data_IF_191646634889
#
_entry.id   IF_191646634889
#
_cell.length_a   1.000
_cell.length_b   1.000
_cell.length_c   1.000
_cell.angle_alpha   90.00
_cell.angle_beta   90.00
_cell.angle_gamma   90.00
#
_symmetry.space_group_name_H-M   'P 1'
#
loop_
_entity.id
_entity.type
_entity.pdbx_description
1 polymer ?
#
# COMPACT_ATOMS: atom_id res chain seq x y z
N UNK A 1 -28.15 34.82 74.97
CA UNK A 1 -26.94 34.67 75.81
C UNK A 1 -27.44 34.43 77.45
N UNK A 2 -27.25 32.60 77.12
CA UNK A 2 -26.50 32.14 77.99
C UNK A 2 -25.30 31.11 77.58
N UNK A 3 -24.23 31.46 77.85
CA UNK A 3 -23.21 30.16 76.73
C UNK A 3 -23.03 29.32 77.70
N UNK A 4 -23.73 27.89 78.03
CA UNK A 4 -23.31 26.86 78.46
C UNK A 4 -22.48 25.83 77.78
N UNK A 5 -21.44 25.19 77.90
CA UNK A 5 -21.19 24.11 77.20
C UNK A 5 -21.80 22.67 77.07
N UNK A 6 -22.62 21.92 76.19
CA UNK A 6 -22.65 20.97 75.92
C UNK A 6 -23.44 20.48 74.72
N UNK A 7 -23.25 19.10 73.74
CA UNK A 7 -23.52 18.47 73.05
C UNK A 7 -23.76 19.29 71.61
N UNK A 8 -23.11 18.65 70.69
CA UNK A 8 -23.20 18.79 69.09
C UNK A 8 -22.45 17.67 68.72
N UNK A 9 -22.83 16.26 67.88
CA UNK A 9 -23.57 16.03 67.21
C UNK A 9 -22.81 15.57 66.17
N UNK A 10 -22.69 13.59 65.71
CA UNK A 10 -21.99 13.25 64.58
C UNK A 10 -22.73 13.68 63.11
N UNK A 11 -21.55 14.28 61.87
CA UNK A 11 -21.99 13.57 60.57
C UNK A 11 -20.54 13.47 60.16
N UNK A 12 -20.39 12.37 59.78
CA UNK A 12 -19.32 12.64 58.21
C UNK A 12 -19.16 13.12 57.21
N UNK A 13 -18.47 13.60 56.71
CA UNK A 13 -19.12 14.09 55.31
C UNK A 13 -17.17 13.53 54.58
N UNK A 14 -17.47 12.89 53.70
CA UNK A 14 -15.77 12.49 52.96
C UNK A 14 -15.34 13.46 51.76
N UNK A 15 -13.95 13.33 52.24
CA UNK A 15 -13.29 14.01 50.82
C UNK A 15 -12.77 13.53 49.96
N UNK A 16 -13.99 13.54 48.62
CA UNK A 16 -13.25 12.97 47.40
C UNK A 16 -11.93 14.40 46.80
N UNK A 17 -11.48 14.57 45.95
CA UNK A 17 -11.66 13.58 44.38
C UNK A 17 -9.81 13.34 44.33
N UNK A 18 -9.48 13.02 43.23
CA UNK A 18 -10.35 12.35 42.16
C UNK A 18 -9.86 11.33 41.66
N UNK A 19 -10.47 10.83 40.35
CA UNK A 19 -10.33 9.31 39.42
C UNK A 19 -9.54 9.72 38.55
N UNK A 20 -8.56 9.18 38.27
CA UNK A 20 -7.80 9.18 37.14
C UNK A 20 -8.04 8.14 36.31
N UNK A 21 -8.92 8.17 34.96
CA UNK A 21 -9.09 7.04 34.29
C UNK A 21 -8.07 6.75 33.26
N UNK A 22 -7.96 5.13 33.07
CA UNK A 22 -7.09 4.54 32.63
C UNK A 22 -7.12 5.21 31.03
N UNK A 23 -5.73 5.29 31.14
CA UNK A 23 -5.55 5.93 29.30
C UNK A 23 -5.37 4.59 28.33
N UNK A 24 -5.69 5.00 26.95
CA UNK A 24 -5.76 4.03 25.73
C UNK A 24 -3.93 3.47 26.14
N UNK A 25 -3.70 2.44 26.40
CA UNK A 25 -2.39 1.27 26.31
C UNK A 25 -1.70 1.02 25.08
N UNK A 26 -1.17 2.35 24.46
CA UNK A 26 -0.46 1.49 22.94
C UNK A 26 0.46 0.67 23.03
N UNK A 27 -0.29 -0.46 22.87
CA UNK A 27 0.30 -2.10 22.68
C UNK A 27 0.75 -2.60 20.95
N UNK A 28 1.60 -1.38 20.63
CA UNK A 28 2.50 -2.21 19.23
C UNK A 28 3.65 -2.70 19.73
N UNK A 29 3.38 -4.18 19.97
CA UNK A 29 4.58 -5.09 20.17
C UNK A 29 4.79 -5.63 18.57
N UNK A 30 5.95 -5.40 17.85
CA UNK A 30 6.20 -5.46 16.48
C UNK A 30 7.19 -6.98 16.76
N UNK A 31 6.49 -8.04 17.20
CA UNK A 31 6.88 -9.60 17.52
C UNK A 31 7.19 -9.99 15.85
N UNK A 32 8.25 -9.37 15.49
CA UNK A 32 8.98 -9.96 14.08
C UNK A 32 9.95 -8.52 13.30
N UNK A 33 11.21 -9.27 13.28
CA UNK A 33 12.29 -8.37 12.43
C UNK A 33 11.72 -8.44 10.99
N UNK A 34 11.44 -7.19 10.25
CA UNK A 34 11.34 -7.43 8.58
C UNK A 34 12.43 -7.93 8.24
N UNK A 35 12.25 -8.39 7.11
CA UNK A 35 13.19 -8.66 5.85
C UNK A 35 13.23 -7.96 5.06
N UNK A 36 14.62 -7.50 4.61
CA UNK A 36 15.40 -6.45 3.80
C UNK A 36 15.37 -7.14 2.97
N UNK A 37 15.11 -6.89 1.63
CA UNK A 37 14.73 -7.42 -0.03
C UNK A 37 14.97 -6.25 -1.00
N UNK A 38 15.65 -7.15 -2.13
CA UNK A 38 15.88 -6.04 -3.08
C UNK A 38 14.57 -5.84 -3.98
N UNK A 39 14.06 -4.17 -3.81
CA UNK A 39 12.98 -4.42 -5.22
C UNK A 39 13.29 -4.96 -6.15
N UNK A 40 12.04 -5.81 -6.52
CA UNK A 40 11.89 -6.50 -7.89
C UNK A 40 10.58 -5.87 -8.37
N UNK A 41 11.12 -5.32 -9.84
CA UNK A 41 9.92 -4.20 -10.37
C UNK A 41 9.24 -5.72 -12.07
N UNK A 42 8.72 -6.44 -10.61
CA UNK A 42 7.86 -8.12 -11.31
C UNK A 42 6.14 -6.79 -10.89
N UNK A 43 5.16 -6.66 -11.81
CA UNK A 43 3.56 -6.85 -11.88
C UNK A 43 3.43 -8.02 -11.06
N UNK A 44 2.80 -7.27 -9.50
CA UNK A 44 2.26 -8.58 -8.62
C UNK A 44 0.65 -9.25 -9.23
N UNK A 45 0.14 -10.14 -10.01
CA UNK A 45 -0.57 -10.63 -10.18
C UNK A 45 -0.79 -10.94 -9.07
N UNK A 46 -2.31 -11.19 -8.25
CA UNK A 46 -2.91 -11.24 -6.96
C UNK A 46 -4.16 -12.15 -7.45
N UNK A 47 -5.10 -12.89 -6.51
CA UNK A 47 -6.08 -13.61 -6.30
C UNK A 47 -7.39 -12.10 -6.15
N UNK A 48 -8.50 -12.37 -6.29
CA UNK A 48 -9.52 -11.73 -5.97
C UNK A 48 -9.83 -11.68 -3.93
N UNK A 49 -9.19 -13.14 -3.76
CA UNK A 49 -9.31 -12.83 -1.83
C UNK A 49 -8.12 -12.16 -1.68
N UNK A 50 -6.70 -11.96 -2.44
CA UNK A 50 -6.00 -11.85 -1.71
C UNK A 50 -5.89 -10.31 -1.71
N UNK A 51 -6.34 -9.88 -2.94
CA UNK A 51 -6.84 -8.11 -2.54
C UNK A 51 -7.91 -7.78 -2.15
N UNK A 52 -8.98 -8.29 -1.85
CA UNK A 52 -10.07 -7.99 -1.02
C UNK A 52 -9.66 -7.89 0.29
N UNK A 53 -8.80 -9.14 1.06
CA UNK A 53 -8.09 -9.59 2.30
C UNK A 53 -6.91 -7.69 2.34
N UNK A 54 -5.98 -7.76 1.26
CA UNK A 54 -5.31 -6.62 1.52
C UNK A 54 -6.12 -5.22 1.49
N UNK A 55 -7.25 -4.99 1.20
CA UNK A 55 -8.44 -3.59 1.19
C UNK A 55 -8.88 -3.94 2.61
N UNK A 56 -9.06 -5.10 3.04
CA UNK A 56 -9.95 -5.18 4.20
C UNK A 56 -9.15 -4.44 5.03
N UNK A 57 -7.55 -4.51 5.26
CA UNK A 57 -6.92 -4.11 6.56
C UNK A 57 -6.89 -2.63 6.96
N UNK A 58 -6.99 -2.26 8.38
CA UNK A 58 -6.53 -0.99 8.81
C UNK A 58 -5.45 -0.49 8.30
N UNK A 59 -5.04 0.55 8.61
CA UNK A 59 -3.42 1.39 8.25
C UNK A 59 -2.61 0.88 9.27
N UNK A 60 -3.35 0.23 10.67
CA UNK A 60 -2.40 -0.10 11.75
C UNK A 60 -2.16 -1.33 11.59
N UNK A 61 -3.35 -3.03 11.32
CA UNK A 61 -3.26 -3.60 10.46
C UNK A 61 -2.16 -4.28 9.72
N UNK A 62 -2.22 -3.00 8.58
CA UNK A 62 -1.07 -2.68 7.46
C UNK A 62 0.57 -3.03 7.77
N UNK A 63 0.39 -1.72 8.48
CA UNK A 63 1.78 -1.50 9.45
C UNK A 63 2.31 -2.49 10.36
N UNK A 64 1.43 -3.80 11.05
CA UNK A 64 1.64 -4.68 11.65
C UNK A 64 2.18 -6.08 11.09
N UNK A 65 1.19 -5.92 10.16
CA UNK A 65 1.76 -6.81 9.14
C UNK A 65 2.58 -7.49 8.14
N UNK A 66 3.52 -5.82 8.51
CA UNK A 66 4.85 -6.00 7.51
C UNK A 66 5.68 -6.44 7.56
N UNK A 67 6.23 -7.94 6.62
CA UNK A 67 6.91 -8.59 6.55
C UNK A 67 8.19 -8.09 6.08
N UNK A 68 8.32 -7.52 4.87
CA UNK A 68 8.96 -7.29 3.75
C UNK A 68 9.47 -5.77 3.45
N UNK A 69 10.79 -5.76 4.07
CA UNK A 69 11.09 -4.08 3.77
C UNK A 69 11.91 -4.17 2.62
N UNK A 70 11.86 -2.59 2.00
CA UNK A 70 13.23 -2.44 0.62
C UNK A 70 14.35 -1.26 0.87
N UNK A 71 15.28 -1.48 0.41
CA UNK A 71 15.98 -0.38 0.54
C UNK A 71 15.44 0.89 -0.04
N UNK A 72 15.72 2.09 0.54
CA UNK A 72 14.95 3.37 0.10
C UNK A 72 15.46 3.87 -1.50
N UNK A 73 14.76 4.75 -2.09
CA UNK A 73 15.35 5.14 -3.26
C UNK A 73 16.17 6.31 -2.58
N UNK A 74 17.45 5.91 -3.09
CA UNK A 74 18.17 7.71 -3.25
C UNK A 74 17.94 8.53 -4.43
N UNK A 75 18.08 9.51 -3.96
CA UNK A 75 17.38 10.88 -5.01
C UNK A 75 18.83 11.49 -5.93
N UNK A 76 19.56 11.83 -4.27
CA UNK A 76 20.59 12.56 -5.09
C UNK A 76 21.94 11.88 -3.75
N UNK A 77 23.25 12.43 -3.97
CA UNK A 77 24.19 12.08 -3.27
C UNK A 77 24.81 13.33 -2.66
N UNK A 78 25.28 13.85 -2.00
CA UNK A 78 25.79 14.98 -1.28
C UNK A 78 27.05 14.51 -0.53
N UNK A 79 27.71 16.00 -0.68
CA UNK A 79 29.32 16.00 -0.20
C UNK A 79 29.34 15.92 1.31
N UNK A 80 29.56 15.20 2.16
CA UNK A 80 29.91 14.54 3.57
C UNK A 80 30.72 15.91 3.71
N UNK A 81 31.67 16.69 2.88
CA UNK A 81 32.63 17.11 3.32
C UNK A 81 32.29 18.96 3.97
N UNK A 82 31.13 18.73 3.61
CA UNK A 82 30.70 20.35 3.84
C UNK A 82 29.77 19.75 4.69
N UNK A 83 29.47 18.89 5.56
CA UNK A 83 28.55 19.02 6.63
C UNK A 83 29.43 18.39 7.61
N UNK A 84 30.32 17.05 7.94
CA UNK A 84 31.24 16.61 8.85
C UNK A 84 32.68 16.08 8.26
N UNK A 85 33.16 16.00 9.42
CA UNK A 85 34.54 15.99 9.49
C UNK A 85 34.79 14.18 9.09
N UNK A 86 33.63 13.52 9.98
CA UNK A 86 33.41 12.16 9.93
C UNK A 86 33.80 11.33 8.37
N UNK A 87 34.21 11.57 7.25
CA UNK A 87 33.77 11.69 6.02
C UNK A 87 34.17 10.32 5.55
N UNK A 88 34.61 9.04 6.08
CA UNK A 88 34.66 7.84 5.92
C UNK A 88 33.14 6.96 6.11
N UNK A 89 32.53 6.62 5.41
CA UNK A 89 31.13 5.52 5.58
C UNK A 89 31.83 4.04 5.61
N UNK A 90 31.40 3.07 6.39
CA UNK A 90 31.25 2.06 6.42
C UNK A 90 30.20 1.10 5.72
N UNK A 91 29.15 1.84 5.05
CA UNK A 91 28.48 1.60 3.82
C UNK A 91 28.96 2.17 2.76
N UNK A 92 28.63 1.13 1.86
CA UNK A 92 28.67 1.52 0.15
C UNK A 92 27.97 2.66 -0.15
N UNK A 93 28.13 3.25 -0.88
CA UNK A 93 27.65 4.78 -1.90
C UNK A 93 26.55 3.91 -2.21
N UNK A 94 26.21 2.75 -3.11
CA UNK A 94 24.65 2.49 -3.66
C UNK A 94 23.87 2.15 -2.46
N UNK A 95 23.77 2.27 -1.42
CA UNK A 95 23.17 1.69 -0.59
C UNK A 95 22.86 3.12 0.75
N UNK A 96 21.37 3.48 1.41
CA UNK A 96 21.67 4.16 2.08
C UNK A 96 22.30 4.67 3.54
N UNK A 97 22.50 5.11 4.30
CA UNK A 97 23.55 5.22 5.54
C UNK A 97 21.95 4.84 6.80
N UNK A 98 20.53 5.07 6.10
CA UNK A 98 19.70 5.10 7.46
C UNK A 98 18.64 4.01 6.49
N UNK A 99 17.97 3.00 6.97
CA UNK A 99 16.92 1.97 6.84
C UNK A 99 15.92 2.44 7.32
N UNK A 100 14.43 3.10 6.54
CA UNK A 100 13.32 3.36 6.98
C UNK A 100 12.58 2.11 7.04
N UNK A 101 11.77 2.41 8.07
CA UNK A 101 10.46 1.23 8.44
C UNK A 101 9.58 2.14 9.06
N UNK A 102 8.35 2.10 7.83
CA UNK A 102 8.03 1.50 6.73
C UNK A 102 8.67 1.95 6.08
N UNK A 103 9.28 0.82 4.87
CA UNK A 103 9.86 1.59 3.42
C UNK A 103 8.49 2.13 2.67
N UNK A 104 7.15 1.95 2.85
CA UNK A 104 6.35 3.02 2.26
C UNK A 104 5.37 2.65 3.02
N UNK A 105 4.89 3.95 3.12
CA UNK A 105 4.02 4.16 4.27
C UNK A 105 2.27 4.50 3.29
N UNK A 106 1.55 3.41 4.11
CA UNK A 106 0.52 3.46 3.33
C UNK A 106 -0.80 3.53 4.24
N UNK A 107 -1.79 4.17 4.09
CA UNK A 107 -2.98 4.81 4.63
C UNK A 107 -3.98 4.20 3.78
N UNK A 108 -4.81 3.74 4.47
CA UNK A 108 -5.99 2.67 4.00
C UNK A 108 -7.22 2.37 4.88
N UNK A 109 -8.52 2.67 4.33
CA UNK A 109 -9.62 2.38 5.00
C UNK A 109 -9.80 3.75 6.48
N UNK A 110 -9.40 4.95 5.70
CA UNK A 110 -9.58 6.25 6.37
C UNK A 110 -10.96 6.79 5.91
N UNK A 111 -11.34 7.43 7.21
CA UNK A 111 -12.64 8.24 7.22
C UNK A 111 -11.96 9.82 6.79
N UNK A 112 -12.85 10.53 6.13
CA UNK A 112 -12.86 11.88 6.01
C UNK A 112 -12.82 12.91 7.43
N UNK A 113 -11.69 13.95 7.16
CA UNK A 113 -11.83 14.73 8.23
C UNK A 113 -11.11 14.10 9.54
N UNK A 114 -11.04 12.83 9.85
CA UNK A 114 -10.28 12.19 10.89
C UNK A 114 -8.71 12.60 10.56
N UNK A 115 -8.21 12.02 11.72
CA UNK A 115 -6.60 12.11 11.36
C UNK A 115 -5.96 10.96 12.25
N UNK A 116 -4.90 10.67 10.96
CA UNK A 116 -3.91 8.93 11.20
C UNK A 116 -2.89 9.51 11.66
N UNK A 117 -1.72 8.56 12.43
CA UNK A 117 -0.54 8.94 12.41
C UNK A 117 0.01 7.05 12.31
N UNK A 118 1.43 7.17 11.35
CA UNK A 118 2.08 6.28 11.30
C UNK A 118 3.21 6.49 11.48
N UNK A 119 4.19 6.07 12.48
CA UNK A 119 5.81 5.85 12.96
C UNK A 119 6.49 5.48 11.62
N UNK A 120 7.37 6.58 11.24
CA UNK A 120 8.50 6.96 10.14
C UNK A 120 9.87 6.18 11.07
N UNK A 121 10.15 5.08 11.04
CA UNK A 121 11.58 5.10 11.97
C UNK A 121 12.35 4.78 10.94
N UNK A 122 13.93 5.41 11.17
CA UNK A 122 15.09 5.76 10.42
C UNK A 122 15.59 4.94 11.55
N UNK A 123 15.88 3.98 10.88
CA UNK A 123 17.76 3.41 11.63
C UNK A 123 19.07 3.32 11.36
N UNK A 124 20.03 3.93 11.85
CA UNK A 124 21.13 4.33 11.50
C UNK A 124 22.08 2.65 10.82
N UNK A 125 22.17 2.51 9.68
CA UNK A 125 22.88 1.24 9.83
C UNK A 125 25.00 1.19 9.42
N UNK A 126 25.25 2.86 9.73
CA UNK A 126 26.75 2.51 9.70
C UNK A 126 27.29 2.59 11.06
N UNK A 127 28.71 2.19 11.24
CA UNK A 127 29.65 2.41 12.83
C UNK A 127 29.92 3.54 13.14
N UNK A 128 28.72 4.78 12.48
CA UNK A 128 29.38 6.21 12.90
C UNK A 128 27.87 6.71 13.38
N UNK A 129 27.97 7.57 14.28
CA UNK A 129 26.65 8.65 14.70
C UNK A 129 26.44 9.05 13.36
N UNK A 130 25.07 9.33 12.78
CA UNK A 130 24.65 10.14 11.61
C UNK A 130 24.20 11.17 12.22
N UNK A 131 23.74 12.03 11.03
CA UNK A 131 23.14 13.05 10.88
C UNK A 131 21.42 12.69 10.24
N UNK A 132 20.55 12.94 10.73
CA UNK A 132 19.02 12.57 9.84
C UNK A 132 18.44 13.89 9.91
N UNK A 133 18.21 15.12 9.16
CA UNK A 133 16.54 15.45 9.10
C UNK A 133 15.65 14.46 8.25
N UNK A 134 14.33 15.14 8.43
CA UNK A 134 13.32 14.44 7.78
C UNK A 134 12.71 16.15 7.29
N UNK A 135 12.30 16.10 5.97
CA UNK A 135 11.85 17.20 5.45
C UNK A 135 10.48 16.93 4.17
N UNK A 136 9.50 17.28 4.82
CA UNK A 136 8.42 17.68 3.68
C UNK A 136 8.30 18.35 2.79
N UNK A 137 7.82 18.14 1.60
CA UNK A 137 6.65 18.98 1.08
C UNK A 137 5.60 19.34 1.12
N UNK A 138 5.32 20.77 1.28
CA UNK A 138 3.88 21.59 1.72
C UNK A 138 3.03 20.99 1.32
N UNK A 139 2.62 20.42 2.37
CA UNK A 139 1.21 19.51 1.89
C UNK A 139 -0.16 19.95 3.07
N UNK A 140 -1.52 19.89 2.30
CA UNK A 140 -2.67 20.20 3.04
C UNK A 140 -3.11 18.79 3.48
N UNK A 141 -2.44 17.86 3.45
CA UNK A 141 -3.17 16.30 3.78
C UNK A 141 -1.90 15.47 4.51
N UNK A 142 -0.75 16.10 4.58
CA UNK A 142 0.57 15.65 5.14
C UNK A 142 0.98 16.11 6.10
N UNK A 143 1.46 15.67 7.09
CA UNK A 143 2.62 16.75 8.22
C UNK A 143 3.42 15.42 8.84
N UNK A 144 4.77 15.79 9.00
CA UNK A 144 5.42 15.10 9.72
C UNK A 144 6.00 16.02 10.94
N UNK A 145 5.52 15.19 12.41
CA UNK A 145 6.10 15.82 13.44
C UNK A 145 7.10 15.04 13.82
N UNK A 146 8.53 15.82 14.15
CA UNK A 146 9.68 15.32 14.67
C UNK A 146 9.71 15.25 16.30
N UNK A 147 10.33 14.05 16.83
CA UNK A 147 10.22 14.25 18.64
C UNK A 147 11.17 14.95 19.02
N UNK A 148 12.14 16.29 18.05
CA UNK A 148 12.48 17.22 18.45
C UNK A 148 13.13 18.24 17.24
N UNK A 149 13.04 19.51 17.87
CA UNK A 149 12.81 20.47 16.70
C UNK A 149 13.75 20.86 16.00
N UNK A 150 15.39 20.03 16.29
CA UNK A 150 16.47 19.98 15.32
C UNK A 150 16.92 19.03 14.85
N UNK A 151 17.98 18.83 13.83
CA UNK A 151 18.45 17.99 13.15
C UNK A 151 18.62 16.39 14.28
N UNK A 152 19.09 15.53 14.01
CA UNK A 152 19.29 14.12 14.99
C UNK A 152 20.16 13.40 14.64
N UNK A 153 21.42 13.65 15.74
CA UNK A 153 22.40 12.78 14.98
C UNK A 153 22.15 11.01 15.53
N UNK A 154 22.07 10.07 15.10
CA UNK A 154 21.65 8.87 15.90
C UNK A 154 22.74 7.51 15.85
N UNK A 155 23.03 7.66 16.95
CA UNK A 155 24.09 6.45 17.03
C UNK A 155 24.09 5.12 16.74
N UNK A 156 24.98 4.28 16.17
CA UNK A 156 25.07 3.01 15.47
C UNK A 156 24.57 2.30 15.95
N UNK A 157 23.78 1.49 14.89
CA UNK A 157 22.46 0.36 15.18
C UNK A 157 21.29 1.13 15.91
N UNK A 158 21.34 2.59 16.62
CA UNK A 158 20.03 2.73 16.86
C UNK A 158 18.57 3.80 16.10
N UNK A 159 17.70 4.06 16.34
CA UNK A 159 16.57 4.27 15.20
C UNK A 159 16.14 5.76 16.19
N UNK A 160 15.82 6.22 15.04
CA UNK A 160 15.01 7.63 15.30
C UNK A 160 13.81 7.49 14.39
N UNK A 161 12.72 7.62 15.49
CA UNK A 161 11.42 7.65 15.17
C UNK A 161 10.29 9.32 14.77
N UNK A 162 10.25 9.21 13.89
CA UNK A 162 9.09 10.36 13.04
C UNK A 162 7.58 9.93 13.08
N UNK A 163 6.71 11.11 13.24
CA UNK A 163 5.53 10.36 13.32
C UNK A 163 4.43 11.31 12.10
N UNK A 164 4.34 10.76 10.67
CA UNK A 164 3.51 10.88 9.90
C UNK A 164 2.07 11.15 9.88
N UNK A 165 1.57 12.46 10.01
CA UNK A 165 0.36 12.78 10.12
C UNK A 165 -0.86 12.80 8.71
N UNK A 166 -1.80 12.42 9.06
CA UNK A 166 -2.72 12.25 7.27
C UNK A 166 -3.45 12.69 7.89
N UNK A 167 -4.51 13.59 7.43
CA UNK A 167 -5.81 14.33 7.52
C UNK A 167 -6.21 14.26 6.26
N UNK A 168 -7.17 13.30 5.82
CA UNK A 168 -7.70 13.37 4.58
C UNK A 168 -9.36 14.32 4.91
N UNK A 169 -9.78 15.38 3.21
CA UNK A 169 -10.53 16.03 2.96
C UNK A 169 -11.80 14.91 2.65
N UNK A 170 -11.06 14.30 1.49
CA UNK A 170 -12.40 13.60 0.71
C UNK A 170 -11.73 12.54 1.04
N UNK A 171 -12.76 11.25 0.35
CA UNK A 171 -12.65 9.60 0.50
C UNK A 171 -11.66 9.38 -0.96
N UNK A 172 -10.77 9.71 -1.39
CA UNK A 172 -10.25 9.80 -2.94
C UNK A 172 -8.68 9.22 -2.58
N UNK A 173 -7.41 8.76 -3.77
CA UNK A 173 -6.34 8.44 -3.34
C UNK A 173 -5.25 9.64 -3.45
N UNK A 174 -4.51 9.92 -2.22
CA UNK A 174 -3.75 10.48 -2.68
C UNK A 174 -2.30 9.89 -2.86
N UNK A 175 -1.23 10.60 -3.22
CA UNK A 175 -0.10 10.17 -3.40
C UNK A 175 1.08 11.76 -2.97
N UNK A 176 1.97 11.16 -1.98
CA UNK A 176 3.29 11.86 -1.46
C UNK A 176 4.15 11.22 -0.95
N UNK A 177 5.13 11.68 -0.83
CA UNK A 177 6.43 11.42 -0.56
C UNK A 177 7.57 12.51 0.34
N UNK A 178 8.22 11.83 1.77
CA UNK A 178 9.07 12.17 2.55
C UNK A 178 10.80 12.05 2.16
N UNK A 179 11.11 13.49 2.21
CA UNK A 179 12.64 12.97 1.94
C UNK A 179 13.26 13.24 2.87
N UNK A 180 14.19 12.16 3.40
CA UNK A 180 15.08 11.94 4.00
C UNK A 180 16.60 12.50 4.02
N UNK A 181 17.09 13.46 4.79
CA UNK A 181 18.32 14.18 4.61
C UNK A 181 19.14 13.51 5.06
N UNK A 182 20.57 13.11 4.92
CA UNK A 182 21.23 12.51 5.84
C UNK A 182 22.79 13.78 5.17
N UNK A 183 24.19 12.81 5.77
CA UNK A 183 25.48 13.77 5.68
C UNK A 183 25.58 13.55 4.12
N UNK A 184 25.17 12.32 3.57
CA UNK A 184 25.57 11.98 2.45
C UNK A 184 24.55 11.53 1.14
N UNK A 185 23.62 11.33 1.60
CA UNK A 185 22.32 11.26 1.06
C UNK A 185 21.11 11.71 1.11
N UNK A 186 20.19 11.88 -0.26
CA UNK A 186 18.43 12.61 -0.03
C UNK A 186 18.55 11.06 -0.40
N UNK A 187 16.70 10.69 0.40
CA UNK A 187 16.33 9.22 -0.26
C UNK A 187 15.26 9.78 -0.07
N UNK A 188 13.91 9.08 -0.69
CA UNK A 188 12.41 9.22 -0.95
C UNK A 188 11.81 7.62 0.22
N UNK A 189 10.90 8.43 1.42
CA UNK A 189 9.97 7.69 1.50
C UNK A 189 8.45 7.65 1.20
N UNK A 190 7.71 6.70 0.19
CA UNK A 190 6.69 7.37 -0.38
C UNK A 190 5.55 6.87 0.52
N UNK A 191 4.55 7.79 0.35
CA UNK A 191 3.57 7.56 1.30
C UNK A 191 1.91 7.83 0.19
N UNK A 192 1.47 6.61 0.70
CA UNK A 192 0.31 6.27 -0.49
C UNK A 192 -1.32 6.46 0.64
N UNK A 193 -2.12 7.19 0.11
CA UNK A 193 -3.43 7.21 0.80
C UNK A 193 -4.18 6.14 -0.13
N UNK A 194 -5.31 5.03 0.27
CA UNK A 194 -5.73 3.91 -0.60
C UNK A 194 -7.28 4.71 -0.05
N UNK A 195 -7.69 5.50 -0.96
CA UNK A 195 -8.92 5.72 -1.12
C UNK A 195 -10.29 4.53 -1.02
N UNK A 196 -11.79 4.90 -1.32
CA UNK A 196 -12.61 4.04 -1.22
C UNK A 196 -12.55 3.06 -2.40
N UNK A 197 -12.39 1.93 -2.91
CA UNK A 197 -12.39 0.78 -3.26
C UNK A 197 -13.79 0.18 -3.28
N UNK A 198 -13.67 -0.33 -5.01
CA UNK A 198 -14.17 -1.27 -5.36
C UNK A 198 -13.91 -3.11 -5.22
N UNK A 199 -14.58 -3.69 -4.74
CA UNK A 199 -14.04 -5.26 -4.39
C UNK A 199 -15.13 -6.08 -5.09
N UNK A 200 -15.25 -6.72 -5.89
CA UNK A 200 -15.95 -7.54 -6.50
C UNK A 200 -15.67 -9.03 -6.41
N UNK A 201 -16.89 -9.82 -5.00
CA UNK A 201 -16.65 -11.07 -4.60
C UNK A 201 -16.90 -12.10 -5.44
N UNK A 202 -15.36 -12.48 -6.31
CA UNK A 202 -15.08 -13.37 -7.26
C UNK A 202 -14.52 -14.73 -6.43
N UNK A 203 -14.52 -15.90 -6.71
CA UNK A 203 -14.03 -16.70 -6.44
C UNK A 203 -12.43 -16.77 -6.93
N UNK A 204 -11.51 -17.44 -6.50
CA UNK A 204 -10.02 -17.05 -6.82
C UNK A 204 -9.61 -18.32 -8.38
N UNK A 205 -10.62 -19.11 -7.95
CA UNK A 205 -10.53 -20.45 -9.12
C UNK A 205 -12.05 -20.82 -9.53
N UNK A 206 -12.18 -21.42 -10.98
CA UNK A 206 -13.65 -21.72 -11.73
C UNK A 206 -13.13 -23.28 -12.27
N UNK A 207 -13.87 -24.54 -11.49
CA UNK A 207 -13.37 -25.88 -12.11
C UNK A 207 -14.85 -25.77 -12.94
N UNK A 208 -14.80 -26.71 -14.04
CA UNK A 208 -16.10 -26.74 -14.75
C UNK A 208 -16.14 -28.35 -15.00
N UNK A 209 -17.15 -28.76 -15.43
CA UNK A 209 -17.31 -30.61 -15.23
C UNK A 209 -16.60 -31.08 -16.65
N UNK A 210 -16.18 -32.42 -16.73
CA UNK A 210 -15.52 -33.15 -18.08
C UNK A 210 -16.97 -32.41 -18.86
N UNK A 211 -16.73 -31.81 -20.14
CA UNK A 211 -17.47 -31.77 -21.29
C UNK A 211 -16.52 -32.10 -22.65
N UNK A 212 -18.06 -32.99 -22.89
CA UNK A 212 -17.41 -33.48 -24.91
C UNK A 212 -16.64 -32.11 -25.35
N UNK A 213 -15.83 -32.55 -26.39
CA UNK A 213 -15.16 -31.84 -27.40
C UNK A 213 -16.27 -30.99 -28.32
N UNK A 214 -16.45 -29.63 -28.81
CA UNK A 214 -17.45 -28.87 -29.49
C UNK A 214 -18.95 -28.70 -28.63
N UNK A 215 -18.71 -29.20 -27.32
CA UNK A 215 -20.22 -29.19 -26.50
C UNK A 215 -19.70 -27.84 -25.34
N UNK A 216 -20.37 -27.19 -25.50
CA UNK A 216 -20.58 -25.67 -24.61
C UNK A 216 -21.12 -26.56 -23.07
N UNK A 217 -20.22 -25.90 -22.04
CA UNK A 217 -20.32 -26.16 -20.88
C UNK A 217 -20.21 -24.68 -19.92
N UNK A 218 -21.40 -24.42 -19.39
CA UNK A 218 -21.44 -23.04 -18.69
C UNK A 218 -21.44 -23.22 -17.33
N UNK A 219 -21.22 -22.12 -17.02
CA UNK A 219 -21.11 -21.69 -15.58
C UNK A 219 -21.51 -19.99 -15.10
N UNK A 220 -22.76 -20.24 -14.44
CA UNK A 220 -22.90 -18.90 -14.21
C UNK A 220 -22.29 -18.58 -11.93
N UNK A 221 -22.24 -17.65 -12.02
CA UNK A 221 -22.27 -17.05 -10.98
C UNK A 221 -22.75 -15.41 -10.37
N UNK A 222 -22.66 -15.30 -8.91
CA UNK A 222 -23.80 -14.17 -8.77
C UNK A 222 -22.11 -13.22 -8.04
N UNK A 223 -22.08 -12.36 -8.43
CA UNK A 223 -20.94 -11.72 -8.41
C UNK A 223 -21.15 -10.42 -7.47
N UNK A 224 -20.87 -10.31 -6.24
CA UNK A 224 -20.92 -9.08 -5.46
C UNK A 224 -20.18 -8.12 -5.46
N UNK A 225 -20.50 -6.69 -5.52
CA UNK A 225 -19.93 -5.25 -5.10
C UNK A 225 -19.85 -5.75 -3.31
N UNK A 226 -18.86 -5.85 -2.83
CA UNK A 226 -18.86 -6.39 -1.22
C UNK A 226 -17.37 -4.66 -0.65
N UNK A 227 -17.18 -3.87 -1.49
CA UNK A 227 -16.36 -2.79 -1.23
C UNK A 227 -17.30 -1.19 -1.05
N UNK A 228 -16.53 -0.07 -1.26
CA UNK A 228 -17.06 0.81 -0.24
C UNK A 228 -17.49 1.94 -1.48
N UNK A 229 -16.86 1.73 -2.89
CA UNK A 229 -17.34 2.48 -3.95
C UNK A 229 -18.30 2.00 -5.17
N UNK A 230 -19.04 2.58 -6.24
CA UNK A 230 -19.33 1.61 -7.40
C UNK A 230 -18.02 1.15 -8.24
N UNK A 231 -18.33 -0.43 -8.22
CA UNK A 231 -17.26 -1.21 -8.83
C UNK A 231 -17.91 -0.85 -10.75
N UNK A 232 -17.00 0.04 -11.70
CA UNK A 232 -17.26 -0.44 -12.86
C UNK A 232 -16.40 -1.21 -13.32
N UNK A 233 -16.20 -2.17 -14.11
CA UNK A 233 -15.27 -3.42 -14.54
C UNK A 233 -15.18 -4.16 -15.43
N UNK A 234 -14.41 -4.69 -16.26
CA UNK A 234 -14.16 -5.50 -17.65
C UNK A 234 -13.51 -6.51 -17.16
N UNK A 235 -13.94 -7.99 -17.91
CA UNK A 235 -13.51 -9.31 -17.79
C UNK A 235 -13.01 -9.92 -19.10
N UNK A 236 -11.78 -10.06 -18.89
CA UNK A 236 -11.07 -10.03 -20.11
C UNK A 236 -10.40 -12.08 -20.06
N UNK A 237 -10.82 -12.91 -21.00
CA UNK A 237 -9.82 -14.41 -21.37
C UNK A 237 -10.08 -14.26 -22.44
N UNK A 238 -9.50 -15.81 -22.66
CA UNK A 238 -8.99 -16.46 -24.08
C UNK A 238 -9.87 -17.94 -23.88
N UNK A 239 -10.17 -18.40 -26.09
CA UNK A 239 -10.41 -19.44 -26.20
C UNK A 239 -9.47 -20.29 -25.43
N UNK A 240 -10.16 -21.85 -24.77
CA UNK A 240 -11.52 -22.38 -25.43
C UNK A 240 -12.59 -21.47 -24.36
N UNK A 241 -12.38 -20.31 -23.30
CA UNK A 241 -13.41 -19.41 -22.55
C UNK A 241 -13.49 -18.63 -23.41
N UNK A 242 -15.16 -18.35 -22.89
CA UNK A 242 -16.33 -16.91 -23.15
C UNK A 242 -16.36 -16.26 -21.87
N UNK A 243 -16.81 -15.09 -21.65
CA UNK A 243 -17.74 -14.12 -20.41
C UNK A 243 -18.52 -13.40 -20.65
N UNK A 244 -19.71 -13.29 -19.87
CA UNK A 244 -21.13 -12.60 -20.40
C UNK A 244 -21.56 -12.95 -18.96
N UNK A 245 -22.03 -10.52 -19.00
CA UNK A 245 -21.14 -9.96 -19.58
C UNK A 245 -19.94 -9.36 -19.14
N UNK A 246 -19.19 -9.15 -20.57
CA UNK A 246 -17.85 -8.77 -20.33
C UNK A 246 -17.19 -7.77 -19.53
N UNK A 247 -18.11 -6.77 -19.72
CA UNK A 247 -18.29 -5.67 -18.67
C UNK A 247 -19.46 -5.16 -17.86
N UNK A 248 -19.15 -4.28 -16.65
CA UNK A 248 -20.25 -3.89 -16.07
C UNK A 248 -20.25 -2.97 -14.88
N UNK A 249 -21.42 -2.56 -14.32
CA UNK A 249 -21.04 -1.94 -13.23
C UNK A 249 -22.34 -2.39 -12.05
N UNK A 250 -21.71 -2.15 -10.81
CA UNK A 250 -21.97 -2.53 -9.69
C UNK A 250 -22.66 -1.17 -8.09
N UNK A 251 -23.45 -1.05 -7.88
CA UNK A 251 -23.08 -0.40 -7.18
C UNK A 251 -22.99 -0.96 -5.58
N UNK A 252 -22.82 0.05 -4.42
CA UNK A 252 -21.74 -0.54 -3.14
C UNK A 252 -23.49 -1.94 -2.72
N UNK A 253 -23.21 -3.40 -2.63
CA UNK A 253 -23.50 -4.23 -2.17
C UNK A 253 -24.59 -4.98 -3.02
N UNK A 254 -24.67 -4.31 -4.25
CA UNK A 254 -25.51 -4.77 -5.77
C UNK A 254 -24.98 -6.34 -6.29
N UNK A 255 -25.59 -6.83 -6.75
CA UNK A 255 -25.63 -7.98 -7.29
C UNK A 255 -25.46 -8.69 -8.72
N UNK A 256 -24.87 -8.95 -9.34
CA UNK A 256 -25.21 -9.39 -10.79
C UNK A 256 -24.44 -10.90 -11.34
N UNK A 257 -25.11 -11.21 -12.47
CA UNK A 257 -25.24 -12.81 -12.59
C UNK A 257 -23.96 -12.61 -13.73
N UNK A 258 -22.94 -13.23 -13.70
CA UNK A 258 -21.88 -13.73 -14.61
C UNK A 258 -21.50 -14.92 -15.23
N UNK A 259 -21.59 -15.12 -16.49
CA UNK A 259 -21.70 -16.37 -17.36
C UNK A 259 -20.08 -16.39 -17.61
N UNK A 260 -19.93 -17.75 -17.61
CA UNK A 260 -18.25 -17.99 -18.15
C UNK A 260 -18.83 -19.12 -18.95
N UNK A 261 -18.73 -19.56 -19.98
CA UNK A 261 -18.87 -20.12 -21.22
C UNK A 261 -17.61 -21.11 -21.48
N UNK A 262 -17.66 -22.66 -21.69
CA UNK A 262 -16.24 -23.27 -21.64
C UNK A 262 -16.55 -24.30 -23.10
N UNK A 263 -16.17 -24.00 -24.19
CA UNK A 263 -16.06 -24.66 -26.03
C UNK A 263 -15.04 -25.49 -26.01
N UNK A 264 -14.90 -26.37 -25.57
CA UNK A 264 -13.05 -27.14 -25.90
C UNK A 264 -13.32 -27.42 -27.45
N UNK A 265 -12.59 -27.35 -27.86
CA UNK A 265 -12.14 -27.11 -30.13
C UNK A 265 -11.23 -29.01 -29.82
N UNK A 266 -10.27 -28.82 -28.59
CA UNK A 266 -9.42 -30.55 -28.62
C UNK A 266 -9.87 -31.01 -27.42
N UNK A 267 -9.38 -32.60 -27.32
CA UNK A 267 -9.42 -33.26 -26.33
C UNK A 267 -8.53 -32.92 -24.91
N UNK A 268 -8.68 -32.99 -24.14
CA UNK A 268 -7.56 -32.55 -23.06
C UNK A 268 -7.93 -32.01 -22.13
N UNK A 269 -6.39 -31.37 -21.00
CA UNK A 269 -6.85 -30.16 -19.99
C UNK A 269 -6.97 -28.79 -20.63
N UNK A 270 -7.62 -27.83 -20.12
CA UNK A 270 -7.39 -26.39 -20.44
C UNK A 270 -7.64 -25.60 -19.68
N UNK A 271 -6.65 -24.88 -19.03
CA UNK A 271 -6.79 -23.60 -18.06
C UNK A 271 -6.62 -22.70 -18.99
N UNK A 272 -7.12 -21.33 -18.55
CA UNK A 272 -6.45 -19.93 -19.04
C UNK A 272 -6.84 -18.75 -17.60
N UNK A 273 -6.42 -17.82 -17.94
CA UNK A 273 -6.48 -16.95 -16.74
C UNK A 273 -8.05 -15.78 -17.37
N UNK A 274 -9.07 -15.32 -15.84
CA UNK A 274 -10.00 -14.68 -15.89
C UNK A 274 -9.60 -13.21 -16.00
N UNK A 275 -8.93 -12.48 -16.22
CA UNK A 275 -8.60 -10.99 -16.07
C UNK A 275 -9.06 -10.19 -16.05
N UNK A 276 -9.70 -9.48 -14.48
CA UNK A 276 -10.83 -8.93 -13.55
C UNK A 276 -9.99 -7.43 -13.87
N UNK A 277 -10.21 -6.21 -14.37
CA UNK A 277 -9.95 -5.30 -14.49
C UNK A 277 -11.23 -3.92 -13.80
N UNK A 278 -10.65 -3.62 -12.97
CA UNK A 278 -11.21 -2.30 -12.50
C UNK A 278 -10.93 -0.73 -13.49
N UNK A 279 -12.35 -0.26 -13.95
CA UNK A 279 -12.75 1.50 -14.33
C UNK A 279 -12.12 2.43 -12.95
N UNK A 280 -10.65 2.28 -12.51
CA UNK A 280 -10.80 3.53 -11.60
C UNK A 280 -11.19 4.93 -12.62
N UNK A 281 -12.56 5.80 -12.11
CA UNK A 281 -12.79 6.74 -12.33
C UNK A 281 -11.82 8.10 -11.82
N UNK A 282 -10.65 8.75 -12.54
CA UNK A 282 -10.28 9.63 -12.72
C UNK A 282 -8.26 8.67 -12.14
N UNK A 283 -7.53 9.47 -13.07
CA UNK A 283 -6.08 10.06 -13.18
C UNK A 283 -5.43 8.14 -12.97
N UNK A 284 -4.33 8.84 -14.27
CA UNK A 284 -2.96 7.51 -14.70
C UNK A 284 -3.21 6.42 -14.37
N UNK A 285 -3.07 5.48 -15.61
CA UNK A 285 -2.77 5.46 -17.07
C UNK A 285 -2.06 4.00 -17.29
N UNK A 286 -1.47 4.00 -18.80
CA UNK A 286 -1.47 2.80 -19.07
C UNK A 286 0.21 1.93 -18.81
N UNK A 287 -0.08 0.83 -18.68
CA UNK A 287 1.08 0.14 -19.86
C UNK A 287 0.76 -1.61 -19.84
N UNK A 288 1.92 -2.05 -21.02
CA UNK A 288 0.98 -2.95 -21.65
C UNK A 288 2.10 -4.68 -21.77
N UNK A 289 1.92 -5.51 -22.07
CA UNK A 289 2.37 -6.67 -22.59
C UNK A 289 2.63 -7.95 -21.54
N UNK A 290 2.66 -9.30 -21.92
CA UNK A 290 3.04 -10.05 -21.79
C UNK A 290 4.07 -11.09 -20.40
N UNK A 291 4.92 -12.49 -20.07
CA UNK A 291 4.12 -13.93 -20.89
C UNK A 291 4.10 -14.72 -20.04
N UNK A 292 3.75 -16.29 -20.39
CA UNK A 292 3.30 -17.14 -19.99
C UNK A 292 4.13 -17.90 -18.90
N UNK A 293 4.03 -18.87 -17.91
CA UNK A 293 3.93 -20.25 -17.86
C UNK A 293 4.08 -20.60 -16.18
N UNK A 294 2.93 -21.48 -15.77
CA UNK A 294 2.55 -22.79 -16.29
C UNK A 294 2.15 -23.92 -15.00
N UNK A 295 1.03 -24.84 -15.85
CA UNK A 295 0.72 -26.09 -14.78
C UNK A 295 -0.04 -26.34 -14.37
N UNK A 296 -1.26 -27.35 -14.91
CA UNK A 296 -2.34 -28.06 -13.65
C UNK A 296 -3.78 -27.76 -14.12
N UNK A 297 -4.05 -28.50 -14.57
CA UNK A 297 -6.06 -28.80 -14.89
C UNK A 297 -6.65 -27.41 -15.33
N UNK A 298 -7.87 -27.97 -15.64
CA UNK A 298 -8.90 -26.78 -16.05
C UNK A 298 -9.23 -25.87 -14.88
N UNK A 299 -8.50 -24.84 -14.36
CA UNK A 299 -9.08 -23.91 -14.01
C UNK A 299 -8.61 -22.70 -14.19
N UNK A 300 -9.95 -21.53 -14.51
CA UNK A 300 -9.81 -20.24 -14.96
C UNK A 300 -9.29 -19.98 -13.52
N UNK A 301 -7.85 -19.23 -13.86
CA UNK A 301 -7.33 -18.36 -12.57
C UNK A 301 -8.23 -16.94 -12.47
N UNK A 302 -8.93 -16.85 -11.35
CA UNK A 302 -9.16 -15.38 -11.24
C UNK A 302 -7.79 -14.03 -10.96
N UNK A 303 -7.42 -13.52 -11.94
CA UNK A 303 -6.34 -12.64 -11.80
C UNK A 303 -6.92 -11.38 -12.14
N UNK A 304 -6.34 -10.68 -10.54
CA UNK A 304 -6.94 -9.12 -10.68
C UNK A 304 -4.98 -8.43 -11.27
N UNK A 305 -5.43 -7.57 -12.47
CA UNK A 305 -4.53 -6.60 -12.94
C UNK A 305 -4.87 -5.21 -11.79
N UNK A 306 -4.22 -4.65 -11.19
CA UNK A 306 -3.98 -3.48 -10.44
C UNK A 306 -2.72 -2.67 -11.10
N UNK A 307 -3.43 -1.78 -11.73
CA UNK A 307 -1.79 -0.91 -11.87
C UNK A 307 -1.65 0.62 -11.22
N UNK A 308 -0.71 0.00 -10.73
CA UNK A 308 -0.23 1.37 -9.72
C UNK A 308 1.28 1.91 -10.50
N UNK A 309 0.89 3.64 -10.43
CA UNK A 309 1.96 4.54 -11.50
C UNK A 309 2.79 5.04 -10.77
N UNK A 310 3.61 4.93 -10.38
CA UNK A 310 4.85 6.40 -10.24
C UNK A 310 5.35 7.20 -11.67
N UNK A 311 5.05 8.13 -11.58
CA UNK A 311 5.47 9.37 -13.02
C UNK A 311 6.47 9.36 -12.30
N UNK A 312 7.91 9.06 -12.99
CA UNK A 312 8.55 10.19 -13.11
C UNK A 312 8.26 11.36 -14.44
N UNK A 313 8.39 12.48 -14.21
CA UNK A 313 8.31 13.67 -15.41
C UNK A 313 9.36 14.18 -15.41
N UNK A 314 10.24 13.93 -16.88
CA UNK A 314 11.28 14.86 -17.68
C UNK A 314 11.25 14.21 -19.01
N UNK A 315 10.17 15.02 -20.08
CA UNK A 315 10.64 14.86 -21.90
C UNK A 315 11.86 15.73 -21.76
N UNK A 316 13.68 15.12 -22.75
CA UNK A 316 12.93 15.61 -24.38
C UNK A 316 13.70 14.39 -25.04
N UNK A 317 13.07 13.71 -26.12
CA UNK A 317 13.13 13.94 -27.02
C UNK A 317 14.20 14.72 -27.84
N UNK A 318 15.30 13.90 -28.57
CA UNK A 318 15.58 14.53 -29.93
C UNK A 318 15.76 13.25 -30.89
N UNK A 319 15.01 13.30 -32.17
CA UNK A 319 15.21 12.87 -33.45
C UNK A 319 14.87 11.78 -33.57
N UNK A 320 14.57 11.30 -34.97
CA UNK A 320 13.23 10.10 -35.35
C UNK A 320 14.51 9.78 -36.64
N UNK A 321 13.96 8.44 -36.47
CA UNK A 321 14.82 7.57 -38.09
C UNK A 321 15.14 7.51 -39.50
N UNK A 322 16.09 7.69 -40.12
CA UNK A 322 15.53 7.79 -41.12
C UNK A 322 16.57 6.21 -42.00
N UNK A 323 15.83 5.23 -41.95
CA UNK A 323 15.83 4.32 -43.05
C UNK A 323 15.07 3.88 -44.11
N UNK A 324 15.26 3.75 -45.66
CA UNK A 324 14.62 3.44 -46.70
C UNK A 324 14.93 4.42 -47.41
N UNK A 325 15.34 3.73 -48.92
CA UNK A 325 15.26 2.78 -49.51
C UNK A 325 15.92 3.06 -50.71
N UNK A 326 16.64 1.25 -51.38
CA UNK A 326 16.62 1.19 -52.53
C UNK A 326 17.91 1.49 -53.79
N UNK A 327 18.16 0.96 -54.32
CA UNK A 327 19.13 0.92 -55.71
C UNK A 327 20.47 1.77 -55.94
N UNK A 328 21.48 1.97 -55.77
CA UNK A 328 21.95 0.51 -57.13
C UNK A 328 23.01 -0.24 -56.85
#
# INVERSE_FOLDING_TARGET
MPTSKAQTSNTALQNLPLKMTDGPKSKVVASRTPKLVKRLNKMTRMTPSVFAKEMSLSTEERLASTYEMHPPRILELLDMSETTHQKVSSVDVDQAMFQPFPSEIVFQNYTPSETYEVPLVLRNNDKIPRLVKVVEEDSLYFKVVSPVDVCIKVAPGMTSTFTVLFKPQENKDYIHRVICVTEREKFEVPIRAIGARAILDFPDHLHFPISPVKCTAQKTLLVRNIGICEAKFQLNTASPFSVDPPQGTLNVGESMQITVDFLPRTSGDHSQELLLHYHTVKACAEHRYTNTSGGHKPVLIIGLATAFIGKNPSSSLHHIARIGEERH
#
